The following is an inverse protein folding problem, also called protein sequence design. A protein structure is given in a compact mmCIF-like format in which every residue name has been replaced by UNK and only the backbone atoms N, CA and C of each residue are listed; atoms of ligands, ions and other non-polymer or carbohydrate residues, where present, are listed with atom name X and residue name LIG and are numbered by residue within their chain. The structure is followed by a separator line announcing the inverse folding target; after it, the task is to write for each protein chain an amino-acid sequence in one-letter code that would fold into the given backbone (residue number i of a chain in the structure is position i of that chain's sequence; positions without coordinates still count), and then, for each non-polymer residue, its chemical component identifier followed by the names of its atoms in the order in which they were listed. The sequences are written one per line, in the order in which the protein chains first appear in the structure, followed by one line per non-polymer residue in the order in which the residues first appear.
data_IF_452143688834
#
_entry.id   IF_452143688834
#
_cell.length_a   1.000
_cell.length_b   1.000
_cell.length_c   1.000
_cell.angle_alpha   90.00
_cell.angle_beta   90.00
_cell.angle_gamma   90.00
#
_symmetry.space_group_name_H-M   'P 1'
#
loop_
_entity.id
_entity.type
_entity.pdbx_description
1 polymer ?
2 water ?
#
# COMPACT_ATOMS: atom_id res chain seq x y z
N UNK A 1 -5.44 -7.72 -12.71
CA UNK A 1 -5.74 -7.02 -11.46
C UNK A 1 -4.88 -7.54 -10.32
N UNK A 2 -4.84 -6.80 -9.21
CA UNK A 2 -4.06 -7.22 -8.04
C UNK A 2 -4.92 -7.13 -6.80
N UNK A 3 -4.90 -8.20 -6.01
CA UNK A 3 -5.49 -8.20 -4.69
C UNK A 3 -4.34 -8.24 -3.70
N UNK A 4 -4.21 -7.18 -2.90
CA UNK A 4 -3.06 -6.97 -2.01
C UNK A 4 -3.59 -6.97 -0.58
N UNK A 5 -3.22 -8.00 0.19
CA UNK A 5 -3.80 -8.23 1.51
C UNK A 5 -2.74 -8.17 2.61
N UNK A 6 -3.15 -7.65 3.76
CA UNK A 6 -2.36 -7.67 4.98
C UNK A 6 -3.22 -8.24 6.10
N UNK A 7 -2.60 -9.05 6.97
CA UNK A 7 -3.33 -9.56 8.13
C UNK A 7 -2.38 -9.64 9.30
N UNK A 8 -2.96 -9.55 10.52
CA UNK A 8 -2.21 -9.85 11.73
C UNK A 8 -2.08 -11.34 12.01
N UNK A 9 -2.77 -12.18 11.24
CA UNK A 9 -2.64 -13.63 11.44
C UNK A 9 -1.23 -14.07 11.00
N UNK A 10 -0.62 -14.91 11.79
CA UNK A 10 0.69 -15.48 11.50
C UNK A 10 0.56 -16.61 10.49
N UNK A 11 1.40 -16.58 9.44
CA UNK A 11 1.32 -17.52 8.33
C UNK A 11 2.46 -18.52 8.32
N UNK A 12 3.23 -18.59 9.40
CA UNK A 12 4.42 -19.45 9.41
C UNK A 12 4.08 -20.94 9.29
N UNK A 13 2.91 -21.37 9.77
CA UNK A 13 2.51 -22.76 9.62
C UNK A 13 1.42 -23.00 8.59
N UNK A 14 1.13 -22.03 7.79
CA UNK A 14 -0.06 -22.06 6.95
C UNK A 14 0.39 -22.43 5.54
N UNK A 15 -0.48 -23.16 4.85
CA UNK A 15 -0.32 -23.43 3.44
C UNK A 15 -0.75 -22.18 2.68
N UNK A 16 0.17 -21.22 2.62
CA UNK A 16 -0.17 -19.97 1.93
C UNK A 16 -0.41 -20.21 0.45
N UNK A 17 0.27 -21.21 -0.14
CA UNK A 17 0.07 -21.48 -1.56
C UNK A 17 -1.38 -21.78 -1.88
N UNK A 18 -2.06 -22.52 -1.01
CA UNK A 18 -3.47 -22.83 -1.23
C UNK A 18 -4.33 -21.59 -1.12
N UNK A 19 -4.01 -20.68 -0.20
CA UNK A 19 -4.79 -19.45 -0.07
C UNK A 19 -4.62 -18.58 -1.31
N UNK A 20 -3.36 -18.41 -1.75
CA UNK A 20 -3.10 -17.63 -2.95
C UNK A 20 -3.81 -18.24 -4.14
N UNK A 21 -3.78 -19.55 -4.28
CA UNK A 21 -4.35 -20.18 -5.45
C UNK A 21 -5.86 -20.02 -5.48
N UNK A 22 -6.51 -20.19 -4.33
CA UNK A 22 -7.95 -20.00 -4.28
C UNK A 22 -8.32 -18.54 -4.56
N UNK A 23 -7.61 -17.60 -3.94
CA UNK A 23 -7.90 -16.20 -4.20
C UNK A 23 -7.69 -15.86 -5.68
N UNK A 24 -6.64 -16.41 -6.27
CA UNK A 24 -6.30 -16.11 -7.66
C UNK A 24 -7.43 -16.55 -8.59
N UNK A 25 -7.90 -17.80 -8.45
CA UNK A 25 -8.95 -18.28 -9.33
C UNK A 25 -10.28 -17.60 -9.04
N UNK A 26 -10.55 -17.28 -7.77
CA UNK A 26 -11.81 -16.63 -7.41
C UNK A 26 -11.89 -15.22 -7.98
N UNK A 27 -10.79 -14.45 -7.88
CA UNK A 27 -10.78 -13.11 -8.44
C UNK A 27 -10.94 -13.17 -9.95
N UNK A 28 -10.18 -14.06 -10.61
CA UNK A 28 -10.28 -14.18 -12.06
C UNK A 28 -11.71 -14.44 -12.49
N UNK A 29 -12.38 -15.38 -11.83
CA UNK A 29 -13.73 -15.77 -12.25
C UNK A 29 -14.71 -14.62 -12.09
N UNK A 30 -14.67 -13.92 -10.96
CA UNK A 30 -15.66 -12.89 -10.65
C UNK A 30 -15.41 -11.62 -11.46
N UNK A 31 -14.16 -11.16 -11.53
CA UNK A 31 -13.88 -9.94 -12.27
C UNK A 31 -13.93 -10.20 -13.77
N UNK A 32 -13.84 -11.45 -14.20
CA UNK A 32 -13.92 -11.76 -15.62
C UNK A 32 -12.68 -11.43 -16.40
N UNK A 33 -11.51 -11.77 -15.87
CA UNK A 33 -10.27 -11.60 -16.58
C UNK A 33 -9.50 -12.91 -16.45
N UNK A 34 -8.75 -13.30 -17.48
CA UNK A 34 -7.99 -14.55 -17.38
C UNK A 34 -7.01 -14.53 -16.20
N UNK A 35 -6.86 -15.68 -15.56
CA UNK A 35 -6.03 -15.76 -14.35
C UNK A 35 -4.58 -15.43 -14.63
N UNK A 36 -4.14 -15.49 -15.90
CA UNK A 36 -2.79 -15.09 -16.26
C UNK A 36 -2.48 -13.67 -15.80
N UNK A 37 -3.48 -12.81 -15.61
CA UNK A 37 -3.24 -11.42 -15.30
C UNK A 37 -3.60 -11.10 -13.87
N UNK A 38 -3.81 -12.11 -13.03
CA UNK A 38 -4.24 -11.88 -11.66
C UNK A 38 -3.06 -12.05 -10.73
N UNK A 39 -2.81 -11.02 -9.91
CA UNK A 39 -1.77 -11.04 -8.90
C UNK A 39 -2.42 -11.02 -7.53
N UNK A 40 -1.92 -11.88 -6.62
CA UNK A 40 -2.36 -11.90 -5.24
C UNK A 40 -1.13 -11.70 -4.37
N UNK A 41 -1.24 -10.80 -3.40
CA UNK A 41 -0.16 -10.50 -2.44
C UNK A 41 -0.74 -10.73 -1.06
N UNK A 42 -0.01 -11.47 -0.19
CA UNK A 42 -0.54 -11.76 1.14
C UNK A 42 0.54 -11.59 2.19
N UNK A 43 0.45 -10.52 2.98
CA UNK A 43 1.40 -10.23 4.04
C UNK A 43 0.79 -10.65 5.37
N UNK A 44 1.47 -11.50 6.13
CA UNK A 44 1.00 -11.87 7.44
C UNK A 44 1.86 -11.32 8.56
N UNK A 45 1.44 -11.65 9.78
CA UNK A 45 2.14 -11.16 10.98
C UNK A 45 2.24 -9.64 11.03
N UNK A 46 1.26 -8.93 10.48
CA UNK A 46 1.31 -7.47 10.44
C UNK A 46 0.51 -6.95 11.63
N UNK A 47 1.12 -6.22 12.57
CA UNK A 47 0.34 -5.60 13.65
C UNK A 47 -0.85 -4.78 13.13
N UNK A 48 -2.01 -5.04 13.72
CA UNK A 48 -3.24 -4.41 13.32
C UNK A 48 -4.16 -4.20 14.51
N UNK A 49 -4.94 -3.15 14.43
CA UNK A 49 -6.06 -2.92 15.32
C UNK A 49 -7.29 -2.65 14.49
N UNK A 50 -8.42 -3.20 14.91
CA UNK A 50 -9.68 -2.85 14.27
C UNK A 50 -10.73 -2.77 15.34
N UNK A 51 -11.47 -1.66 15.32
CA UNK A 51 -12.42 -1.39 16.38
C UNK A 51 -11.80 -1.38 17.76
N UNK A 52 -10.51 -1.04 17.85
CA UNK A 52 -9.85 -0.96 19.14
C UNK A 52 -9.25 -2.25 19.66
N UNK A 53 -9.42 -3.37 18.96
CA UNK A 53 -8.86 -4.64 19.41
C UNK A 53 -7.90 -5.22 18.38
N UNK A 54 -7.04 -6.12 18.85
CA UNK A 54 -6.04 -6.76 18.01
C UNK A 54 -6.44 -8.18 17.61
N UNK A 55 -7.72 -8.52 17.71
CA UNK A 55 -8.16 -9.81 17.22
C UNK A 55 -7.91 -9.92 15.72
N UNK A 56 -7.85 -11.13 15.18
CA UNK A 56 -7.57 -11.33 13.75
C UNK A 56 -8.44 -10.44 12.87
N UNK A 57 -7.78 -9.82 11.89
CA UNK A 57 -8.38 -8.84 11.01
C UNK A 57 -7.60 -8.86 9.70
N UNK A 58 -8.13 -8.15 8.70
CA UNK A 58 -7.38 -8.05 7.45
C UNK A 58 -7.74 -6.76 6.73
N UNK A 59 -6.77 -6.25 6.01
CA UNK A 59 -6.95 -5.08 5.15
C UNK A 59 -6.52 -5.47 3.76
N UNK A 60 -7.37 -5.23 2.76
CA UNK A 60 -6.99 -5.50 1.39
C UNK A 60 -7.24 -4.31 0.49
N UNK A 61 -6.56 -4.33 -0.65
CA UNK A 61 -6.84 -3.41 -1.74
C UNK A 61 -6.88 -4.22 -3.02
N UNK A 62 -7.86 -3.94 -3.86
CA UNK A 62 -7.97 -4.62 -5.15
C UNK A 62 -7.95 -3.55 -6.22
N UNK A 63 -6.97 -3.62 -7.11
CA UNK A 63 -6.75 -2.66 -8.19
C UNK A 63 -7.01 -3.37 -9.51
N UNK A 64 -7.78 -2.74 -10.40
CA UNK A 64 -8.06 -3.31 -11.71
C UNK A 64 -8.21 -2.17 -12.71
N UNK A 65 -7.83 -2.44 -13.96
CA UNK A 65 -8.14 -1.53 -15.06
C UNK A 65 -9.58 -1.84 -15.48
N UNK A 66 -10.51 -1.08 -14.96
CA UNK A 66 -11.92 -1.31 -15.23
C UNK A 66 -12.43 -2.59 -14.57
N UNK A 67 -13.66 -2.95 -14.93
CA UNK A 67 -14.26 -4.18 -14.39
C UNK A 67 -14.76 -4.09 -12.97
N UNK A 68 -14.71 -2.92 -12.35
CA UNK A 68 -15.09 -2.73 -10.96
C UNK A 68 -16.29 -1.80 -10.90
N UNK A 69 -17.26 -2.17 -10.09
CA UNK A 69 -18.52 -1.42 -9.95
C UNK A 69 -19.24 -2.00 -8.74
N UNK A 70 -20.42 -1.47 -8.41
CA UNK A 70 -21.08 -1.88 -7.17
C UNK A 70 -21.33 -3.38 -7.13
N UNK A 71 -21.77 -3.98 -8.23
CA UNK A 71 -22.14 -5.40 -8.19
C UNK A 71 -20.90 -6.27 -8.09
N UNK A 72 -19.93 -6.02 -8.97
CA UNK A 72 -18.69 -6.81 -8.98
C UNK A 72 -17.96 -6.64 -7.67
N UNK A 73 -17.92 -5.42 -7.14
CA UNK A 73 -17.21 -5.19 -5.87
C UNK A 73 -17.91 -5.90 -4.73
N UNK A 74 -19.24 -5.91 -4.71
CA UNK A 74 -19.95 -6.67 -3.68
C UNK A 74 -19.63 -8.16 -3.79
N UNK A 75 -19.62 -8.70 -5.01
CA UNK A 75 -19.36 -10.13 -5.19
C UNK A 75 -17.91 -10.48 -4.83
N UNK A 76 -16.95 -9.61 -5.17
CA UNK A 76 -15.55 -9.85 -4.79
C UNK A 76 -15.38 -9.76 -3.30
N UNK A 77 -16.02 -8.79 -2.66
CA UNK A 77 -15.94 -8.69 -1.20
C UNK A 77 -16.50 -9.93 -0.52
N UNK A 78 -17.65 -10.41 -0.98
CA UNK A 78 -18.23 -11.61 -0.39
C UNK A 78 -17.28 -12.79 -0.57
N UNK A 79 -16.73 -12.96 -1.77
CA UNK A 79 -15.97 -14.16 -2.04
C UNK A 79 -14.62 -14.13 -1.34
N UNK A 80 -13.93 -13.01 -1.40
CA UNK A 80 -12.64 -12.93 -0.72
C UNK A 80 -12.83 -13.04 0.79
N UNK A 81 -13.87 -12.40 1.35
CA UNK A 81 -14.08 -12.53 2.78
C UNK A 81 -14.32 -13.97 3.18
N UNK A 82 -14.99 -14.76 2.33
CA UNK A 82 -15.21 -16.19 2.67
C UNK A 82 -13.89 -16.94 2.71
N UNK A 83 -12.95 -16.62 1.82
CA UNK A 83 -11.62 -17.26 1.86
C UNK A 83 -10.92 -16.90 3.16
N UNK A 84 -10.98 -15.64 3.58
CA UNK A 84 -10.27 -15.24 4.79
C UNK A 84 -10.92 -15.81 6.04
N UNK A 85 -12.24 -15.96 6.05
CA UNK A 85 -12.93 -16.57 7.18
C UNK A 85 -12.52 -18.01 7.31
N UNK A 86 -12.57 -18.77 6.21
CA UNK A 86 -12.32 -20.21 6.29
C UNK A 86 -10.86 -20.52 6.49
N UNK A 87 -9.96 -19.80 5.82
CA UNK A 87 -8.57 -20.19 5.80
C UNK A 87 -7.72 -19.47 6.82
N UNK A 88 -8.15 -18.28 7.27
CA UNK A 88 -7.39 -17.52 8.26
C UNK A 88 -8.15 -17.24 9.54
N UNK A 89 -9.43 -17.62 9.62
CA UNK A 89 -10.30 -17.30 10.76
C UNK A 89 -10.43 -15.80 10.97
N UNK A 90 -10.37 -15.01 9.91
CA UNK A 90 -10.62 -13.57 9.98
C UNK A 90 -12.10 -13.37 9.69
N UNK A 91 -12.89 -12.94 10.67
CA UNK A 91 -14.31 -12.72 10.39
C UNK A 91 -14.49 -11.62 9.34
N UNK A 92 -15.56 -11.73 8.54
CA UNK A 92 -15.80 -10.71 7.52
C UNK A 92 -16.10 -9.33 8.13
N UNK A 93 -16.60 -9.29 9.36
CA UNK A 93 -16.77 -8.02 10.05
C UNK A 93 -15.45 -7.37 10.42
N UNK A 94 -14.33 -8.05 10.24
CA UNK A 94 -13.01 -7.47 10.54
C UNK A 94 -12.12 -7.41 9.31
N UNK A 95 -12.75 -7.33 8.14
CA UNK A 95 -12.06 -7.24 6.85
C UNK A 95 -12.53 -6.02 6.12
N UNK A 96 -11.60 -5.11 5.84
CA UNK A 96 -11.84 -3.95 4.99
C UNK A 96 -11.14 -4.18 3.67
N UNK A 97 -11.82 -3.82 2.56
CA UNK A 97 -11.27 -4.04 1.22
C UNK A 97 -11.52 -2.80 0.38
N UNK A 98 -10.47 -2.07 0.06
CA UNK A 98 -10.57 -0.88 -0.79
C UNK A 98 -10.42 -1.30 -2.24
N UNK A 99 -11.32 -0.83 -3.12
CA UNK A 99 -11.25 -1.11 -4.54
C UNK A 99 -10.79 0.13 -5.27
N UNK A 100 -9.99 -0.07 -6.31
CA UNK A 100 -9.49 1.05 -7.09
C UNK A 100 -9.56 0.70 -8.57
N UNK A 101 -10.28 1.53 -9.35
CA UNK A 101 -10.33 1.41 -10.81
C UNK A 101 -9.29 2.36 -11.39
N UNK A 102 -8.24 1.80 -11.99
CA UNK A 102 -7.16 2.61 -12.55
C UNK A 102 -7.31 2.73 -14.07
N UNK A 103 -6.92 3.90 -14.59
CA UNK A 103 -6.69 4.01 -16.02
C UNK A 103 -5.50 3.15 -16.43
N UNK A 104 -5.58 2.56 -17.62
CA UNK A 104 -4.49 1.74 -18.11
C UNK A 104 -3.17 2.50 -18.28
N UNK A 105 -3.25 3.78 -18.65
CA UNK A 105 -2.04 4.59 -18.78
C UNK A 105 -1.37 4.86 -17.44
N UNK A 106 -2.07 4.53 -16.34
CA UNK A 106 -1.52 4.66 -15.00
C UNK A 106 -1.33 3.30 -14.35
N UNK A 107 -1.11 2.27 -15.16
CA UNK A 107 -0.84 0.93 -14.63
C UNK A 107 0.27 0.31 -15.46
N UNK A 108 1.39 0.04 -14.82
CA UNK A 108 2.54 -0.55 -15.49
C UNK A 108 2.53 -2.07 -15.42
N UNK A 109 2.91 -2.70 -16.53
CA UNK A 109 3.10 -4.13 -16.61
C UNK A 109 4.04 -4.40 -17.77
N UNK A 110 4.89 -5.41 -17.62
CA UNK A 110 5.78 -5.84 -18.71
C UNK A 110 6.70 -4.73 -19.17
N UNK A 111 7.06 -3.80 -18.28
CA UNK A 111 7.93 -2.68 -18.62
C UNK A 111 7.26 -1.58 -19.40
N UNK A 112 5.95 -1.64 -19.58
CA UNK A 112 5.25 -0.60 -20.32
C UNK A 112 4.01 -0.27 -19.51
N UNK A 113 3.02 0.37 -20.14
CA UNK A 113 1.75 0.56 -19.48
C UNK A 113 0.64 -0.01 -20.35
N UNK A 114 -0.59 0.11 -19.85
CA UNK A 114 -1.73 -0.38 -20.60
C UNK A 114 -2.44 0.80 -21.23
N UNK B 1 -12.58 4.01 8.57
CA UNK B 1 -11.39 4.33 7.76
C UNK B 1 -10.21 3.45 8.11
N UNK B 2 -9.16 3.47 7.29
CA UNK B 2 -7.98 2.65 7.55
C UNK B 2 -6.72 3.50 7.43
N UNK B 3 -5.86 3.43 8.43
CA UNK B 3 -4.53 4.04 8.37
C UNK B 3 -3.52 2.90 8.27
N UNK B 4 -2.79 2.85 7.16
CA UNK B 4 -1.89 1.75 6.82
C UNK B 4 -0.48 2.32 6.78
N UNK B 5 0.39 1.90 7.69
CA UNK B 5 1.71 2.48 7.91
C UNK B 5 2.83 1.46 7.72
N UNK B 6 3.94 1.93 7.18
CA UNK B 6 5.18 1.17 7.15
C UNK B 6 6.32 2.04 7.67
N UNK B 7 7.27 1.42 8.34
CA UNK B 7 8.45 2.14 8.83
C UNK B 7 9.64 1.22 8.76
N UNK B 8 10.82 1.82 8.60
CA UNK B 8 12.06 1.06 8.75
C UNK B 8 12.48 0.85 10.20
N UNK B 9 11.82 1.50 11.16
CA UNK B 9 12.14 1.29 12.57
C UNK B 9 11.72 -0.11 13.00
N UNK B 10 12.54 -0.75 13.81
CA UNK B 10 12.24 -2.09 14.34
C UNK B 10 11.25 -1.96 15.48
N UNK B 11 10.13 -2.67 15.37
CA UNK B 11 9.12 -2.60 16.42
C UNK B 11 9.45 -3.46 17.63
N UNK B 12 10.46 -4.31 17.56
CA UNK B 12 10.83 -5.11 18.73
C UNK B 12 11.32 -4.19 19.84
N UNK B 13 10.80 -4.39 21.05
CA UNK B 13 11.13 -3.50 22.14
C UNK B 13 10.19 -2.30 22.24
N UNK B 14 9.62 -1.89 21.11
CA UNK B 14 8.63 -0.82 21.10
C UNK B 14 7.30 -1.39 21.57
N UNK B 15 6.52 -0.60 22.31
CA UNK B 15 5.15 -0.95 22.69
C UNK B 15 4.23 -0.73 21.51
N UNK B 16 4.13 -1.75 20.64
CA UNK B 16 3.37 -1.61 19.41
C UNK B 16 1.89 -1.42 19.69
N UNK B 17 1.38 -2.09 20.74
CA UNK B 17 -0.05 -1.97 21.04
C UNK B 17 -0.42 -0.54 21.43
N UNK B 18 0.47 0.18 22.12
CA UNK B 18 0.12 1.55 22.49
C UNK B 18 0.12 2.47 21.27
N UNK B 19 0.98 2.21 20.30
CA UNK B 19 0.95 3.00 19.07
C UNK B 19 -0.35 2.77 18.32
N UNK B 20 -0.75 1.49 18.18
CA UNK B 20 -2.01 1.17 17.52
C UNK B 20 -3.19 1.85 18.24
N UNK B 21 -3.20 1.80 19.57
CA UNK B 21 -4.32 2.35 20.33
C UNK B 21 -4.40 3.87 20.20
N UNK B 22 -3.25 4.54 20.33
CA UNK B 22 -3.23 5.99 20.18
C UNK B 22 -3.66 6.41 18.78
N UNK B 23 -3.12 5.75 17.75
CA UNK B 23 -3.50 6.09 16.38
C UNK B 23 -4.98 5.85 16.15
N UNK B 24 -5.49 4.72 16.67
CA UNK B 24 -6.90 4.38 16.48
C UNK B 24 -7.83 5.47 17.00
N UNK B 25 -7.60 5.91 18.25
CA UNK B 25 -8.44 6.96 18.84
C UNK B 25 -8.26 8.30 18.16
N UNK B 26 -7.02 8.62 17.76
CA UNK B 26 -6.74 9.88 17.08
C UNK B 26 -7.48 9.97 15.76
N UNK B 27 -7.39 8.90 14.95
CA UNK B 27 -8.07 8.92 13.65
C UNK B 27 -9.57 9.05 13.86
N UNK B 28 -10.11 8.30 14.83
CA UNK B 28 -11.56 8.30 15.06
C UNK B 28 -12.04 9.70 15.40
N UNK B 29 -11.33 10.38 16.30
CA UNK B 29 -11.73 11.73 16.74
C UNK B 29 -11.63 12.75 15.61
N UNK B 30 -10.55 12.73 14.84
CA UNK B 30 -10.34 13.78 13.85
C UNK B 30 -11.22 13.58 12.63
N UNK B 31 -11.36 12.33 12.16
CA UNK B 31 -12.21 12.07 11.00
C UNK B 31 -13.68 12.01 11.40
N UNK B 32 -13.98 11.89 12.69
CA UNK B 32 -15.35 11.88 13.17
C UNK B 32 -16.12 10.61 12.91
N UNK B 33 -15.49 9.44 13.07
CA UNK B 33 -16.21 8.19 12.92
C UNK B 33 -16.00 7.34 14.17
N UNK B 34 -16.94 6.45 14.49
CA UNK B 34 -16.77 5.62 15.69
C UNK B 34 -15.51 4.77 15.58
N UNK B 35 -14.80 4.66 16.69
CA UNK B 35 -13.59 3.84 16.68
C UNK B 35 -13.85 2.39 16.26
N UNK B 36 -15.09 1.90 16.41
CA UNK B 36 -15.45 0.59 15.89
C UNK B 36 -15.05 0.42 14.43
N UNK B 37 -15.07 1.50 13.65
CA UNK B 37 -14.82 1.40 12.22
C UNK B 37 -13.43 1.85 11.82
N UNK B 38 -12.52 2.02 12.77
CA UNK B 38 -11.14 2.46 12.50
C UNK B 38 -10.20 1.27 12.52
N UNK B 39 -9.48 1.10 11.43
CA UNK B 39 -8.44 0.09 11.29
C UNK B 39 -7.09 0.77 11.21
N UNK B 40 -6.12 0.26 11.97
CA UNK B 40 -4.73 0.71 11.94
C UNK B 40 -3.89 -0.50 11.58
N UNK B 41 -2.99 -0.34 10.61
CA UNK B 41 -2.04 -1.36 10.19
C UNK B 41 -0.65 -0.76 10.32
N UNK B 42 0.27 -1.49 10.94
CA UNK B 42 1.60 -0.96 11.17
C UNK B 42 2.64 -2.04 10.95
N UNK B 43 3.43 -1.91 9.89
CA UNK B 43 4.54 -2.82 9.63
C UNK B 43 5.87 -2.14 9.91
N UNK B 44 6.74 -2.79 10.69
CA UNK B 44 8.06 -2.31 11.01
C UNK B 44 9.15 -3.09 10.29
N UNK B 45 10.38 -2.62 10.49
CA UNK B 45 11.57 -3.24 9.89
C UNK B 45 11.49 -3.33 8.37
N UNK B 46 10.81 -2.37 7.73
CA UNK B 46 10.64 -2.37 6.28
C UNK B 46 11.74 -1.52 5.66
N UNK B 47 12.60 -2.08 4.78
CA UNK B 47 13.64 -1.29 4.11
C UNK B 47 13.01 -0.06 3.44
N UNK B 48 13.56 1.12 3.74
CA UNK B 48 13.02 2.31 3.03
C UNK B 48 14.07 3.42 2.95
N UNK B 49 13.95 4.24 1.91
CA UNK B 49 14.86 5.42 1.77
C UNK B 49 14.02 6.70 1.57
N UNK B 50 14.46 7.74 2.27
CA UNK B 50 13.77 9.02 2.08
C UNK B 50 14.86 10.05 1.84
N UNK B 51 14.76 10.80 0.75
CA UNK B 51 15.83 11.74 0.50
C UNK B 51 17.18 11.09 0.26
N UNK B 52 17.19 9.82 -0.14
CA UNK B 52 18.44 9.13 -0.40
C UNK B 52 19.11 8.52 0.81
N UNK B 53 18.51 8.60 2.01
CA UNK B 53 19.13 8.03 3.20
C UNK B 53 18.16 7.09 3.89
N UNK B 54 18.69 6.23 4.76
CA UNK B 54 17.92 5.20 5.43
C UNK B 54 17.72 5.47 6.91
N UNK B 55 17.88 6.72 7.33
CA UNK B 55 17.48 7.15 8.66
C UNK B 55 16.00 6.85 8.88
N UNK B 56 15.53 6.81 10.14
CA UNK B 56 14.12 6.51 10.41
C UNK B 56 13.19 7.32 9.54
N UNK B 57 12.20 6.62 8.97
CA UNK B 57 11.22 7.22 8.08
C UNK B 57 9.94 6.40 8.16
N UNK B 58 8.87 6.94 7.58
CA UNK B 58 7.64 6.16 7.54
C UNK B 58 6.81 6.59 6.34
N UNK B 59 6.02 5.63 5.80
CA UNK B 59 5.07 5.91 4.73
C UNK B 59 3.70 5.41 5.19
N UNK B 60 2.67 6.24 5.04
CA UNK B 60 1.34 5.84 5.40
C UNK B 60 0.34 6.17 4.30
N UNK B 61 -0.79 5.45 4.33
CA UNK B 61 -1.94 5.77 3.50
C UNK B 61 -3.15 5.74 4.40
N UNK B 62 -4.01 6.74 4.30
CA UNK B 62 -5.25 6.80 5.05
C UNK B 62 -6.40 6.80 4.05
N UNK B 63 -7.25 5.79 4.13
CA UNK B 63 -8.41 5.65 3.25
C UNK B 63 -9.68 5.87 4.06
N UNK B 64 -10.62 6.67 3.54
CA UNK B 64 -11.86 6.97 4.24
C UNK B 64 -13.00 7.27 3.26
N UNK B 65 -14.23 6.96 3.67
CA UNK B 65 -15.43 7.30 2.89
C UNK B 65 -15.87 8.71 3.27
N UNK B 66 -15.45 9.68 2.48
CA UNK B 66 -15.68 11.06 2.82
C UNK B 66 -14.94 11.46 4.08
N UNK B 67 -15.29 12.65 4.57
CA UNK B 67 -14.67 13.20 5.74
C UNK B 67 -13.28 13.74 5.53
N UNK B 68 -12.73 13.68 4.31
CA UNK B 68 -11.39 14.16 4.03
C UNK B 68 -11.45 15.46 3.24
N UNK B 69 -10.61 16.40 3.62
CA UNK B 69 -10.46 17.68 2.93
C UNK B 69 -9.12 18.26 3.37
N UNK B 70 -8.74 19.40 2.80
CA UNK B 70 -7.42 19.93 3.14
C UNK B 70 -7.27 20.18 4.64
N UNK B 71 -8.35 20.61 5.30
CA UNK B 71 -8.28 20.91 6.73
C UNK B 71 -8.14 19.64 7.56
N UNK B 72 -9.03 18.67 7.34
CA UNK B 72 -8.96 17.40 8.05
C UNK B 72 -7.62 16.71 7.81
N UNK B 73 -7.14 16.76 6.55
CA UNK B 73 -5.91 16.07 6.22
C UNK B 73 -4.72 16.69 6.96
N UNK B 74 -4.70 18.04 7.07
CA UNK B 74 -3.62 18.67 7.80
C UNK B 74 -3.64 18.24 9.27
N UNK B 75 -4.84 18.19 9.86
CA UNK B 75 -4.92 17.80 11.27
C UNK B 75 -4.53 16.35 11.47
N UNK B 76 -4.95 15.46 10.57
CA UNK B 76 -4.53 14.07 10.66
C UNK B 76 -3.03 13.93 10.50
N UNK B 77 -2.44 14.65 9.54
CA UNK B 77 -1.01 14.55 9.35
C UNK B 77 -0.25 15.01 10.59
N UNK B 78 -0.69 16.13 11.19
CA UNK B 78 0.00 16.63 12.38
C UNK B 78 -0.07 15.62 13.53
N UNK B 79 -1.26 15.09 13.78
CA UNK B 79 -1.47 14.20 14.91
C UNK B 79 -0.76 12.87 14.72
N UNK B 80 -0.90 12.26 13.54
CA UNK B 80 -0.23 10.98 13.33
C UNK B 80 1.27 11.17 13.31
N UNK B 81 1.75 12.27 12.73
CA UNK B 81 3.19 12.48 12.72
C UNK B 81 3.74 12.65 14.13
N UNK B 82 2.94 13.24 15.04
CA UNK B 82 3.39 13.37 16.43
C UNK B 82 3.54 12.02 17.12
N UNK B 83 2.63 11.09 16.83
CA UNK B 83 2.75 9.73 17.37
C UNK B 83 4.04 9.08 16.89
N UNK B 84 4.34 9.21 15.61
CA UNK B 84 5.51 8.54 15.08
C UNK B 84 6.80 9.19 15.60
N UNK B 85 6.79 10.52 15.78
CA UNK B 85 7.98 11.17 16.34
C UNK B 85 8.22 10.71 17.77
N UNK B 86 7.17 10.70 18.60
CA UNK B 86 7.36 10.40 20.01
C UNK B 86 7.57 8.91 20.26
N UNK B 87 6.91 8.04 19.50
CA UNK B 87 6.98 6.61 19.79
C UNK B 87 8.00 5.84 18.97
N UNK B 88 8.35 6.33 17.77
CA UNK B 88 9.30 5.65 16.91
C UNK B 88 10.52 6.49 16.56
N UNK B 89 10.58 7.75 16.99
CA UNK B 89 11.65 8.67 16.60
C UNK B 89 11.73 8.85 15.09
N UNK B 90 10.58 8.81 14.42
CA UNK B 90 10.52 9.12 12.99
C UNK B 90 10.23 10.62 12.87
N UNK B 91 11.17 11.41 12.34
CA UNK B 91 10.89 12.85 12.18
C UNK B 91 9.74 13.06 11.22
N UNK B 92 8.90 14.05 11.52
CA UNK B 92 7.80 14.33 10.62
C UNK B 92 8.28 14.73 9.21
N UNK B 93 9.48 15.30 9.10
CA UNK B 93 10.04 15.60 7.77
C UNK B 93 10.45 14.36 6.98
N UNK B 94 10.30 13.16 7.55
CA UNK B 94 10.59 11.90 6.88
C UNK B 94 9.37 11.00 6.90
N UNK B 95 8.18 11.59 6.95
CA UNK B 95 6.93 10.84 6.99
C UNK B 95 6.03 11.41 5.90
N UNK B 96 5.70 10.59 4.91
CA UNK B 96 4.69 10.90 3.90
C UNK B 96 3.40 10.14 4.20
N UNK B 97 2.25 10.78 4.02
CA UNK B 97 0.95 10.18 4.35
C UNK B 97 -0.02 10.49 3.20
N UNK B 98 -0.32 9.50 2.38
CA UNK B 98 -1.24 9.70 1.27
C UNK B 98 -2.67 9.52 1.75
N UNK B 99 -3.54 10.48 1.48
CA UNK B 99 -4.94 10.42 1.85
C UNK B 99 -5.76 10.04 0.63
N UNK B 100 -6.71 9.12 0.79
CA UNK B 100 -7.57 8.70 -0.31
C UNK B 100 -9.03 8.72 0.14
N UNK B 101 -9.88 9.42 -0.59
CA UNK B 101 -11.31 9.45 -0.34
C UNK B 101 -11.99 8.47 -1.30
N UNK B 102 -12.77 7.56 -0.76
CA UNK B 102 -13.37 6.49 -1.54
C UNK B 102 -14.89 6.61 -1.50
N UNK B 103 -15.54 6.15 -2.56
CA UNK B 103 -16.98 5.92 -2.54
C UNK B 103 -17.28 4.64 -1.78
N UNK B 104 -18.45 4.61 -1.15
CA UNK B 104 -18.86 3.42 -0.41
C UNK B 104 -18.97 2.16 -1.26
N UNK B 105 -19.40 2.29 -2.52
CA UNK B 105 -19.44 1.14 -3.42
C UNK B 105 -18.06 0.61 -3.75
N UNK B 106 -17.01 1.35 -3.44
CA UNK B 106 -15.63 0.94 -3.69
C UNK B 106 -14.91 0.65 -2.38
N UNK B 107 -15.65 0.33 -1.32
CA UNK B 107 -15.05 -0.06 -0.05
C UNK B 107 -15.81 -1.24 0.53
N UNK B 108 -15.15 -2.39 0.59
CA UNK B 108 -15.77 -3.60 1.08
C UNK B 108 -15.63 -3.78 2.58
N UNK B 109 -16.68 -4.32 3.20
CA UNK B 109 -16.67 -4.61 4.63
C UNK B 109 -17.81 -5.60 4.89
N UNK B 110 -17.60 -6.56 5.79
CA UNK B 110 -18.66 -7.49 6.21
C UNK B 110 -19.20 -8.31 5.05
N UNK B 111 -18.34 -8.63 4.08
CA UNK B 111 -18.73 -9.42 2.94
C UNK B 111 -19.54 -8.69 1.89
N UNK B 112 -19.65 -7.38 1.97
CA UNK B 112 -20.40 -6.59 1.00
C UNK B 112 -19.64 -5.28 0.82
N UNK B 113 -20.30 -4.25 0.31
CA UNK B 113 -19.69 -2.92 0.28
C UNK B 113 -20.45 -2.00 1.23
N UNK B 114 -19.91 -0.80 1.42
CA UNK B 114 -20.51 0.19 2.29
C UNK B 114 -21.61 1.02 1.60
N UNK B 115 -22.00 0.64 0.40
CA UNK B 115 -23.18 1.21 -0.23
C UNK B 115 -24.41 0.83 0.60
N UNK C 1 7.67 12.14 -4.30
CA UNK C 1 6.90 10.94 -4.63
C UNK C 1 7.30 9.77 -3.76
N UNK C 2 6.49 8.72 -3.77
CA UNK C 2 6.80 7.50 -3.06
C UNK C 2 6.60 6.33 -4.01
N UNK C 3 7.62 5.49 -4.11
CA UNK C 3 7.53 4.20 -4.79
C UNK C 3 7.52 3.12 -3.72
N UNK C 4 6.43 2.37 -3.64
CA UNK C 4 6.18 1.42 -2.56
C UNK C 4 6.05 0.05 -3.18
N UNK C 5 6.97 -0.85 -2.83
CA UNK C 5 7.15 -2.12 -3.53
C UNK C 5 7.06 -3.30 -2.57
N UNK C 6 6.48 -4.39 -3.04
CA UNK C 6 6.48 -5.68 -2.37
C UNK C 6 6.97 -6.76 -3.32
N UNK C 7 7.73 -7.73 -2.80
CA UNK C 7 8.18 -8.84 -3.62
C UNK C 7 8.22 -10.11 -2.78
N UNK C 8 8.09 -11.25 -3.46
CA UNK C 8 8.31 -12.53 -2.80
C UNK C 8 9.78 -12.91 -2.69
N UNK C 9 10.69 -12.16 -3.32
CA UNK C 9 12.12 -12.48 -3.23
C UNK C 9 12.62 -12.18 -1.83
N UNK C 10 13.58 -13.00 -1.34
CA UNK C 10 14.14 -12.81 -0.01
C UNK C 10 15.24 -11.76 -0.01
N UNK C 11 15.03 -10.66 0.70
CA UNK C 11 16.02 -9.59 0.70
C UNK C 11 17.23 -9.90 1.58
N UNK C 12 17.19 -10.98 2.35
CA UNK C 12 18.41 -11.37 3.08
C UNK C 12 19.54 -11.68 2.13
N UNK C 13 19.19 -12.03 0.88
CA UNK C 13 20.11 -12.47 -0.14
C UNK C 13 20.50 -11.41 -1.14
N UNK C 14 20.13 -10.15 -0.94
CA UNK C 14 20.49 -9.10 -1.89
C UNK C 14 20.89 -7.85 -1.13
N UNK C 15 21.70 -7.02 -1.80
CA UNK C 15 22.05 -5.70 -1.28
C UNK C 15 20.84 -4.79 -1.48
N UNK C 16 20.07 -4.66 -0.43
CA UNK C 16 18.81 -3.93 -0.51
C UNK C 16 19.03 -2.42 -0.62
N UNK C 17 20.09 -1.90 0.00
CA UNK C 17 20.34 -0.47 -0.03
C UNK C 17 20.66 -0.01 -1.44
N UNK C 18 21.34 -0.85 -2.22
CA UNK C 18 21.63 -0.45 -3.59
C UNK C 18 20.36 -0.38 -4.42
N UNK C 19 19.37 -1.25 -4.16
CA UNK C 19 18.08 -1.16 -4.86
C UNK C 19 17.39 0.13 -4.48
N UNK C 20 17.33 0.44 -3.18
CA UNK C 20 16.70 1.68 -2.74
C UNK C 20 17.36 2.89 -3.39
N UNK C 21 18.69 2.90 -3.44
CA UNK C 21 19.40 4.08 -3.93
C UNK C 21 19.20 4.23 -5.43
N UNK C 22 19.26 3.12 -6.16
CA UNK C 22 19.07 3.21 -7.62
C UNK C 22 17.63 3.59 -7.96
N UNK C 23 16.65 3.04 -7.24
CA UNK C 23 15.27 3.42 -7.45
C UNK C 23 15.04 4.89 -7.11
N UNK C 24 15.66 5.38 -6.04
CA UNK C 24 15.48 6.76 -5.62
C UNK C 24 15.97 7.73 -6.70
N UNK C 25 17.17 7.47 -7.22
CA UNK C 25 17.72 8.31 -8.29
C UNK C 25 16.89 8.20 -9.56
N UNK C 26 16.41 7.01 -9.88
CA UNK C 26 15.65 6.78 -11.10
C UNK C 26 14.33 7.52 -11.07
N UNK C 27 13.63 7.46 -9.94
CA UNK C 27 12.36 8.17 -9.82
C UNK C 27 12.59 9.68 -9.88
N UNK C 28 13.61 10.16 -9.17
CA UNK C 28 13.93 11.60 -9.23
C UNK C 28 14.18 12.06 -10.64
N UNK C 29 14.96 11.28 -11.41
CA UNK C 29 15.39 11.75 -12.72
C UNK C 29 14.27 11.65 -13.74
N UNK C 30 13.43 10.63 -13.66
CA UNK C 30 12.43 10.42 -14.71
C UNK C 30 11.22 11.30 -14.49
N UNK C 31 10.72 11.38 -13.26
CA UNK C 31 9.65 12.34 -13.00
C UNK C 31 10.19 13.74 -13.07
N UNK C 32 11.44 13.93 -12.63
CA UNK C 32 11.93 15.28 -12.40
C UNK C 32 11.44 15.79 -11.07
N UNK C 33 11.99 15.26 -9.99
CA UNK C 33 11.63 15.66 -8.65
C UNK C 33 12.91 15.78 -7.85
N UNK C 34 13.01 16.72 -6.91
CA UNK C 34 14.20 16.72 -6.05
C UNK C 34 14.29 15.40 -5.32
N UNK C 35 15.50 14.84 -5.24
CA UNK C 35 15.62 13.57 -4.51
C UNK C 35 15.30 13.74 -3.04
N UNK C 36 15.40 14.96 -2.50
CA UNK C 36 15.00 15.20 -1.12
C UNK C 36 13.56 14.78 -0.86
N UNK C 37 12.72 14.73 -1.90
CA UNK C 37 11.32 14.42 -1.75
C UNK C 37 10.97 13.02 -2.26
N UNK C 38 11.96 12.18 -2.51
CA UNK C 38 11.70 10.84 -3.04
C UNK C 38 11.82 9.83 -1.91
N UNK C 39 10.77 9.02 -1.77
CA UNK C 39 10.74 7.93 -0.81
C UNK C 39 10.63 6.62 -1.59
N UNK C 40 11.42 5.61 -1.19
CA UNK C 40 11.32 4.26 -1.73
C UNK C 40 11.09 3.33 -0.56
N UNK C 41 10.11 2.44 -0.69
CA UNK C 41 9.80 1.40 0.31
C UNK C 41 9.89 0.05 -0.38
N UNK C 42 10.54 -0.93 0.26
CA UNK C 42 10.68 -2.24 -0.36
C UNK C 42 10.51 -3.33 0.68
N UNK C 43 9.43 -4.11 0.57
CA UNK C 43 9.15 -5.23 1.45
C UNK C 43 9.44 -6.51 0.69
N UNK C 44 10.12 -7.46 1.32
CA UNK C 44 10.44 -8.72 0.68
C UNK C 44 9.87 -9.92 1.43
N UNK C 45 10.14 -11.08 0.86
CA UNK C 45 9.66 -12.35 1.44
C UNK C 45 8.14 -12.38 1.63
N UNK C 46 7.42 -11.68 0.75
CA UNK C 46 5.97 -11.57 0.86
C UNK C 46 5.37 -12.68 -0.02
N UNK C 47 4.54 -13.56 0.53
CA UNK C 47 3.80 -14.53 -0.32
C UNK C 47 3.05 -13.84 -1.45
N UNK C 48 3.30 -14.30 -2.68
CA UNK C 48 2.64 -13.73 -3.85
C UNK C 48 2.41 -14.80 -4.88
N UNK C 49 1.37 -14.59 -5.68
CA UNK C 49 1.24 -15.36 -6.90
C UNK C 49 0.87 -14.41 -8.03
N UNK C 50 1.38 -14.75 -9.20
CA UNK C 50 1.04 -14.01 -10.40
C UNK C 50 0.78 -15.03 -11.48
N UNK C 51 -0.38 -14.91 -12.12
CA UNK C 51 -0.76 -15.89 -13.12
C UNK C 51 -0.86 -17.28 -12.53
N UNK C 52 -1.16 -17.39 -11.24
CA UNK C 52 -1.29 -18.69 -10.60
C UNK C 52 0.00 -19.37 -10.19
N UNK C 53 1.17 -18.72 -10.32
CA UNK C 53 2.43 -19.34 -9.90
C UNK C 53 3.17 -18.42 -8.94
N UNK C 54 4.11 -19.00 -8.17
CA UNK C 54 4.85 -18.28 -7.15
C UNK C 54 6.29 -17.99 -7.52
N UNK C 55 6.62 -18.01 -8.82
CA UNK C 55 7.92 -17.55 -9.27
C UNK C 55 8.10 -16.07 -8.89
N UNK C 56 9.34 -15.57 -8.88
CA UNK C 56 9.57 -14.17 -8.49
C UNK C 56 8.60 -13.21 -9.17
N UNK C 57 8.09 -12.28 -8.37
CA UNK C 57 7.09 -11.32 -8.79
C UNK C 57 7.24 -10.07 -7.92
N UNK C 58 6.59 -8.98 -8.33
CA UNK C 58 6.60 -7.77 -7.51
C UNK C 58 5.36 -6.96 -7.81
N UNK C 59 4.91 -6.23 -6.80
CA UNK C 59 3.79 -5.30 -6.93
C UNK C 59 4.24 -3.95 -6.39
N UNK C 60 3.99 -2.87 -7.12
CA UNK C 60 4.38 -1.56 -6.65
C UNK C 60 3.27 -0.55 -6.86
N UNK C 61 3.37 0.55 -6.11
CA UNK C 61 2.58 1.75 -6.37
C UNK C 61 3.50 2.94 -6.30
N UNK C 62 3.31 3.86 -7.23
CA UNK C 62 4.08 5.09 -7.24
C UNK C 62 3.10 6.26 -7.16
N UNK C 63 3.18 7.02 -6.08
CA UNK C 63 2.35 8.21 -5.89
C UNK C 63 3.23 9.44 -6.05
N UNK C 64 2.72 10.45 -6.75
CA UNK C 64 3.49 11.68 -6.91
C UNK C 64 2.54 12.86 -6.93
N UNK C 65 3.00 14.02 -6.42
CA UNK C 65 2.25 15.26 -6.60
C UNK C 65 2.56 15.78 -8.00
N UNK C 66 1.73 15.41 -8.96
CA UNK C 66 1.98 15.80 -10.35
C UNK C 66 3.17 15.08 -10.97
N UNK C 67 3.48 15.49 -12.21
CA UNK C 67 4.62 14.93 -12.89
C UNK C 67 4.36 13.60 -13.57
N UNK C 68 3.14 13.06 -13.48
CA UNK C 68 2.81 11.77 -14.06
C UNK C 68 1.92 11.97 -15.28
N UNK C 69 2.17 11.19 -16.32
CA UNK C 69 1.35 11.22 -17.52
C UNK C 69 1.68 9.93 -18.26
N UNK C 70 1.01 9.70 -19.39
CA UNK C 70 1.18 8.43 -20.07
C UNK C 70 2.64 8.18 -20.45
N UNK C 71 3.34 9.22 -20.90
CA UNK C 71 4.70 9.05 -21.37
C UNK C 71 5.66 8.81 -20.20
N UNK C 72 5.53 9.63 -19.16
CA UNK C 72 6.41 9.46 -17.99
C UNK C 72 6.17 8.10 -17.35
N UNK C 73 4.90 7.70 -17.26
CA UNK C 73 4.59 6.43 -16.62
C UNK C 73 5.20 5.27 -17.39
N UNK C 74 5.20 5.33 -18.73
CA UNK C 74 5.85 4.27 -19.50
C UNK C 74 7.34 4.22 -19.20
N UNK C 75 8.00 5.38 -19.15
CA UNK C 75 9.42 5.42 -18.85
C UNK C 75 9.70 4.88 -17.44
N UNK C 76 8.88 5.26 -16.47
CA UNK C 76 9.05 4.76 -15.11
C UNK C 76 8.84 3.25 -15.04
N UNK C 77 7.79 2.75 -15.70
CA UNK C 77 7.60 1.31 -15.76
C UNK C 77 8.82 0.60 -16.32
N UNK C 78 9.37 1.10 -17.43
CA UNK C 78 10.52 0.46 -18.03
C UNK C 78 11.71 0.48 -17.08
N UNK C 79 11.99 1.65 -16.49
CA UNK C 79 13.19 1.80 -15.70
C UNK C 79 13.10 1.03 -14.38
N UNK C 80 11.95 1.14 -13.69
CA UNK C 80 11.81 0.43 -12.42
C UNK C 80 11.80 -1.06 -12.66
N UNK C 81 11.12 -1.52 -13.74
CA UNK C 81 11.13 -2.95 -14.02
C UNK C 81 12.55 -3.44 -14.30
N UNK C 82 13.38 -2.60 -14.93
CA UNK C 82 14.75 -3.04 -15.20
C UNK C 82 15.56 -3.17 -13.92
N UNK C 83 15.35 -2.27 -12.94
CA UNK C 83 15.98 -2.45 -11.63
C UNK C 83 15.56 -3.78 -11.00
N UNK C 84 14.27 -4.11 -11.02
CA UNK C 84 13.86 -5.34 -10.36
C UNK C 84 14.36 -6.56 -11.12
N UNK C 85 14.46 -6.47 -12.44
CA UNK C 85 15.00 -7.61 -13.21
C UNK C 85 16.45 -7.86 -12.84
N UNK C 86 17.25 -6.79 -12.83
CA UNK C 86 18.69 -6.95 -12.63
C UNK C 86 19.05 -7.22 -11.18
N UNK C 87 18.29 -6.68 -10.22
CA UNK C 87 18.70 -6.80 -8.83
C UNK C 87 17.91 -7.82 -8.04
N UNK C 88 16.67 -8.13 -8.45
CA UNK C 88 15.85 -9.14 -7.77
C UNK C 88 15.53 -10.35 -8.62
N UNK C 89 15.89 -10.34 -9.90
CA UNK C 89 15.52 -11.39 -10.84
C UNK C 89 14.00 -11.56 -10.93
N UNK C 90 13.28 -10.44 -10.84
CA UNK C 90 11.84 -10.42 -11.07
C UNK C 90 11.60 -10.05 -12.54
N UNK C 91 11.03 -10.93 -13.35
CA UNK C 91 10.79 -10.57 -14.75
C UNK C 91 9.77 -9.44 -14.85
N UNK C 92 9.97 -8.55 -15.82
CA UNK C 92 9.03 -7.43 -15.95
C UNK C 92 7.62 -7.91 -16.24
N UNK C 93 7.48 -9.10 -16.84
CA UNK C 93 6.16 -9.67 -17.06
C UNK C 93 5.48 -10.14 -15.78
N UNK C 94 6.16 -10.04 -14.65
CA UNK C 94 5.62 -10.43 -13.35
C UNK C 94 5.66 -9.27 -12.37
N UNK C 95 5.64 -8.04 -12.91
CA UNK C 95 5.69 -6.81 -12.12
C UNK C 95 4.55 -5.91 -12.54
N UNK C 96 3.65 -5.62 -11.61
CA UNK C 96 2.60 -4.63 -11.79
C UNK C 96 2.95 -3.38 -10.99
N UNK C 97 2.70 -2.20 -11.58
CA UNK C 97 3.03 -0.91 -10.94
C UNK C 97 1.87 0.06 -11.10
N UNK C 98 1.15 0.38 -10.03
CA UNK C 98 0.07 1.35 -10.10
C UNK C 98 0.65 2.75 -9.94
N UNK C 99 0.23 3.68 -10.79
CA UNK C 99 0.65 5.07 -10.68
C UNK C 99 -0.52 5.89 -10.17
N UNK C 100 -0.21 6.90 -9.35
CA UNK C 100 -1.26 7.78 -8.82
C UNK C 100 -0.76 9.20 -8.69
N UNK C 101 -1.50 10.12 -9.32
CA UNK C 101 -1.22 11.56 -9.23
C UNK C 101 -2.10 12.17 -8.15
N UNK C 102 -1.49 12.57 -7.05
CA UNK C 102 -2.22 13.12 -5.92
C UNK C 102 -2.15 14.65 -5.89
N UNK C 103 -3.22 15.26 -5.41
CA UNK C 103 -3.15 16.66 -5.01
C UNK C 103 -2.26 16.79 -3.80
N UNK C 104 -1.52 17.89 -3.70
CA UNK C 104 -0.72 18.12 -2.51
C UNK C 104 -1.54 18.15 -1.23
N UNK C 105 -2.76 18.68 -1.30
CA UNK C 105 -3.58 18.74 -0.09
C UNK C 105 -4.02 17.37 0.40
N UNK C 106 -3.82 16.34 -0.42
CA UNK C 106 -4.07 14.98 -0.02
C UNK C 106 -2.78 14.19 0.18
N UNK C 107 -1.68 14.89 0.49
CA UNK C 107 -0.38 14.26 0.70
C UNK C 107 0.26 14.91 1.92
N UNK C 108 0.27 14.19 3.02
CA UNK C 108 0.87 14.70 4.25
C UNK C 108 2.38 14.59 4.22
N UNK C 109 3.04 15.63 4.75
CA UNK C 109 4.47 15.63 4.93
C UNK C 109 4.80 16.70 5.97
N UNK C 110 5.82 16.45 6.78
CA UNK C 110 6.27 17.46 7.76
C UNK C 110 5.19 17.85 8.75
N UNK C 111 4.28 16.94 9.08
CA UNK C 111 3.19 17.25 10.00
C UNK C 111 2.13 18.18 9.46
N UNK C 112 2.13 18.45 8.16
CA UNK C 112 1.04 19.21 7.55
C UNK C 112 0.74 18.55 6.21
N UNK C 113 0.27 19.29 5.22
CA UNK C 113 0.15 18.74 3.89
C UNK C 113 1.02 19.54 2.94
N UNK C 114 1.10 19.06 1.71
CA UNK C 114 1.81 19.77 0.66
C UNK C 114 0.83 20.52 -0.22
N UNK C 115 -0.18 21.09 0.43
CA UNK C 115 -1.15 21.95 -0.23
C UNK C 115 -0.45 22.88 -1.22
N UNK C 116 -0.94 22.88 -2.45
CA UNK C 116 -0.25 23.54 -3.56
C UNK C 116 -0.67 24.99 -3.66
N UNK C 117 0.31 25.87 -3.83
CA UNK C 117 0.05 27.30 -3.96
C UNK C 117 0.11 27.79 -5.39
N UNK C 118 0.72 27.03 -6.30
CA UNK C 118 0.72 27.32 -7.72
C UNK C 118 -0.05 26.21 -8.45
N UNK C 119 0.10 26.16 -9.78
CA UNK C 119 -0.65 25.21 -10.58
C UNK C 119 -0.01 23.82 -10.54
N UNK C 120 -0.85 22.81 -10.75
CA UNK C 120 -0.42 21.42 -10.81
C UNK C 120 0.08 21.14 -12.20
N UNK C 121 1.12 20.31 -12.31
CA UNK C 121 1.73 20.03 -13.60
C UNK C 121 1.83 18.53 -13.78
N UNK C 122 1.39 18.04 -14.93
CA UNK C 122 1.66 16.64 -15.29
C UNK C 122 3.10 16.51 -15.83
#
# INVERSE_FOLDING_TARGET
PCLNLSTNVNLDGVDTSSILSEASSTVAKIIGKPENYVMIVLKGSVPMSFGGTEDPAAYGELVSIGGLNADVNKKLSAAVSAILETKLSVPKSRFFLKFYDTKGSFFGWNGATLLEHHHHHH
PCLNLSTNVNLDGVDTSSILSEASSTVAKIIGKPENYVMIVLKGSVPMSFGGTEDPAAYGELVSIGGLNADVNKKLSAAVSAILETKLSVPKSRFFLKFYDTKGSFFGWNGATLLEHHHHHH
PCLNLSTNVNLDGVDTSSILSEASSTVAKIIGKPENYVMIVLKGSVPMSFGGTEDPAAYGELVSIGGLNADVNKKLSAAVSAILETKLSVPKSRFFLKFYDTKGSFFGWNGATLLEHHHHHH
#
